data_IF_298663524314
#
_entry.id   IF_298663524314
#
_cell.length_a   1.000
_cell.length_b   1.000
_cell.length_c   1.000
_cell.angle_alpha   90.00
_cell.angle_beta   90.00
_cell.angle_gamma   90.00
#
_symmetry.space_group_name_H-M   'P 1'
#
loop_
_entity.id
_entity.type
_entity.pdbx_description
1 polymer ?
#
# COMPACT_ATOMS: atom_id res chain seq x y z
N UNK A 1 -13.31 -12.74 15.16
CA UNK A 1 -11.70 -12.04 14.97
C UNK A 1 -12.70 -11.76 13.27
N UNK A 2 -12.50 -10.41 12.54
CA UNK A 2 -12.69 -10.31 11.26
C UNK A 2 -11.20 -11.03 10.39
N UNK A 3 -11.77 -11.75 9.53
CA UNK A 3 -10.91 -12.17 8.76
C UNK A 3 -10.48 -11.26 7.64
N UNK A 4 -9.38 -10.94 8.30
CA UNK A 4 -8.66 -10.11 6.94
C UNK A 4 -8.71 -10.10 5.40
N UNK A 5 -9.64 -9.26 4.61
CA UNK A 5 -9.74 -9.93 2.92
C UNK A 5 -8.49 -9.73 2.59
N UNK A 6 -7.83 -11.19 2.36
CA UNK A 6 -6.14 -10.74 1.93
C UNK A 6 -6.16 -10.35 0.23
N UNK A 7 -7.31 -10.44 -0.58
CA UNK A 7 -7.68 -9.80 -1.62
C UNK A 7 -6.77 -8.47 -2.18
N UNK A 8 -7.19 -8.26 -1.15
CA UNK A 8 -6.33 -6.48 -1.12
C UNK A 8 -4.73 -6.17 -1.04
N UNK A 9 -4.03 -7.39 -0.54
CA UNK A 9 -2.46 -7.17 -0.11
C UNK A 9 -1.92 -6.83 -1.51
N UNK A 10 -2.53 -7.64 -2.23
CA UNK A 10 -1.62 -7.96 -3.94
C UNK A 10 -1.41 -6.47 -4.43
N UNK A 11 -2.75 -5.90 -4.94
CA UNK A 11 -3.09 -4.64 -4.92
C UNK A 11 -1.86 -3.76 -4.50
N UNK A 12 -2.07 -3.37 -2.98
CA UNK A 12 -0.88 -2.66 -1.97
C UNK A 12 0.48 -3.28 -2.26
N UNK A 13 0.76 -4.44 -2.77
CA UNK A 13 2.04 -4.37 -3.08
C UNK A 13 2.33 -4.49 -3.92
N UNK A 14 1.87 -4.93 -5.09
CA UNK A 14 2.07 -4.14 -6.77
C UNK A 14 2.46 -2.64 -7.02
N UNK A 15 1.50 -2.31 -6.30
CA UNK A 15 1.23 -0.66 -5.87
C UNK A 15 2.08 -0.24 -5.73
N UNK A 16 2.89 -0.86 -4.33
CA UNK A 16 4.10 -0.13 -3.31
C UNK A 16 5.64 -0.52 -4.00
N UNK A 17 5.46 -1.71 -4.80
CA UNK A 17 6.73 -1.70 -5.29
C UNK A 17 6.65 -0.85 -6.62
N UNK A 18 5.84 -1.03 -7.42
CA UNK A 18 5.56 0.43 -8.56
C UNK A 18 6.15 1.42 -7.90
N UNK A 19 6.14 2.04 -6.81
CA UNK A 19 6.19 3.51 -6.51
C UNK A 19 7.69 3.51 -5.72
N UNK A 20 7.87 2.90 -5.39
CA UNK A 20 9.91 2.42 -4.56
C UNK A 20 10.77 2.72 -5.82
N UNK A 21 10.22 1.41 -6.73
CA UNK A 21 10.90 1.42 -7.45
C UNK A 21 11.48 2.51 -8.62
N UNK A 22 10.47 2.94 -8.76
CA UNK A 22 10.11 4.39 -9.21
C UNK A 22 11.33 5.66 -8.69
N UNK A 23 10.52 5.87 -7.07
CA UNK A 23 10.94 7.17 -6.50
C UNK A 23 11.93 6.46 -5.63
N UNK A 24 12.39 5.10 -5.20
CA UNK A 24 12.94 5.16 -3.76
C UNK A 24 12.48 4.93 -2.49
N UNK A 25 12.61 3.98 -1.65
CA UNK A 25 12.12 3.95 -0.43
C UNK A 25 12.00 5.50 -0.13
N UNK A 26 12.75 6.59 0.34
CA UNK A 26 12.85 7.48 1.00
C UNK A 26 11.59 8.84 0.54
N UNK A 27 11.32 8.85 -1.00
CA UNK A 27 10.51 9.40 -1.84
C UNK A 27 9.47 8.96 -2.23
N UNK A 28 8.91 7.94 -1.72
CA UNK A 28 8.19 6.85 -2.34
C UNK A 28 6.79 7.31 -1.38
N UNK A 29 5.46 7.54 -1.75
CA UNK A 29 4.38 8.33 -1.25
C UNK A 29 3.03 6.69 -0.28
N UNK A 30 3.41 6.79 0.43
CA UNK A 30 2.19 5.66 0.78
C UNK A 30 0.86 6.08 0.43
N UNK A 31 0.49 7.91 0.12
CA UNK A 31 -0.56 8.08 -0.21
C UNK A 31 -1.14 7.51 -1.84
N UNK A 32 0.25 7.77 -2.87
CA UNK A 32 0.28 7.39 -4.14
C UNK A 32 -0.21 5.82 -4.16
N UNK A 33 0.43 5.27 -3.45
CA UNK A 33 0.41 3.76 -3.11
C UNK A 33 -0.84 3.38 -2.69
N UNK A 34 -1.75 3.86 -2.19
CA UNK A 34 -2.79 3.60 -1.70
C UNK A 34 -4.04 3.84 -3.20
N UNK A 35 -3.50 4.72 -3.97
CA UNK A 35 -4.71 5.36 -5.17
C UNK A 35 -4.29 4.64 -6.01
N UNK A 36 -2.80 4.20 -6.12
CA UNK A 36 -2.51 3.48 -6.75
C UNK A 36 -3.28 1.79 -7.28
N UNK A 37 -3.37 1.45 -5.97
CA UNK A 37 -4.18 0.18 -5.23
C UNK A 37 -5.65 -0.28 -5.24
N UNK A 38 -6.07 1.39 -5.77
CA UNK A 38 -7.52 2.32 -5.57
C UNK A 38 -8.31 1.52 -3.76
N UNK A 39 -8.00 1.92 -2.84
CA UNK A 39 -7.98 1.84 -1.63
C UNK A 39 -7.70 2.88 -0.73
N UNK A 40 -7.81 3.02 0.26
CA UNK A 40 -7.78 4.70 0.90
C UNK A 40 -6.46 4.27 2.06
N UNK A 41 -6.09 5.49 1.79
CA UNK A 41 -4.27 5.01 2.87
C UNK A 41 -4.84 4.64 4.35
N UNK A 42 -5.97 5.05 4.90
CA UNK A 42 -6.11 4.06 5.99
C UNK A 42 -6.21 2.88 6.23
N UNK A 43 -6.67 2.29 5.23
CA UNK A 43 -6.74 0.69 4.59
C UNK A 43 -4.92 -0.08 4.62
N UNK A 44 -4.35 1.15 4.28
CA UNK A 44 -2.63 0.28 4.31
C UNK A 44 -1.85 0.94 5.79
N UNK A 45 -2.66 1.98 6.91
CA UNK A 45 -1.85 2.41 8.20
C UNK A 45 -2.55 1.09 8.95
N UNK A 46 -4.18 0.59 8.92
CA UNK A 46 -4.55 -0.52 9.27
C UNK A 46 -4.12 -1.81 9.46
N UNK A 47 -3.76 -2.10 7.79
CA UNK A 47 -2.45 -3.57 7.60
C UNK A 47 -0.95 -3.19 7.49
N UNK A 48 -0.14 -2.10 7.40
CA UNK A 48 1.18 -2.31 7.52
C UNK A 48 1.29 -1.10 8.73
N UNK A 49 2.06 -1.32 9.49
CA UNK A 49 2.46 -0.34 10.94
C UNK A 49 2.94 0.59 10.54
N UNK A 50 4.47 0.66 9.24
CA UNK A 50 5.43 1.69 9.14
C UNK A 50 5.30 1.31 7.76
N UNK A 51 6.09 2.35 7.24
CA UNK A 51 6.72 2.48 5.45
C UNK A 51 8.03 1.66 5.44
#
# INVERSE_FOLDING_TARGET
>A
MANRDHSLDDGIIQAAYSEFLAYGFQKASLHKIAEKAGVTTGAIYTRYKNK
#
